data_IF_559445738777
#
_entry.id   IF_559445738777
#
_cell.length_a   1.000
_cell.length_b   1.000
_cell.length_c   1.000
_cell.angle_alpha   90.00
_cell.angle_beta   90.00
_cell.angle_gamma   90.00
#
_symmetry.space_group_name_H-M   'P 1'
#
loop_
_entity.id
_entity.type
_entity.pdbx_description
1 polymer ?
#
# COMPACT_ATOMS: atom_id res chain seq x y z
N UNK A 1 -17.45 2.18 -12.25
CA UNK A 1 -17.94 1.35 -11.38
C UNK A 1 -17.14 1.23 -10.04
N UNK A 2 -18.23 1.31 -9.54
CA UNK A 2 -18.37 1.87 -7.99
C UNK A 2 -17.78 0.67 -7.08
N UNK A 3 -16.12 0.50 -6.85
CA UNK A 3 -15.89 -0.59 -6.25
C UNK A 3 -15.85 -0.48 -4.56
N UNK A 4 -17.35 -0.40 -4.77
CA UNK A 4 -17.68 -0.51 -2.90
C UNK A 4 -16.48 -1.26 -1.94
N UNK A 5 -17.02 -1.29 -0.54
CA UNK A 5 -16.54 -1.70 0.56
C UNK A 5 -15.50 -3.53 0.06
N UNK A 6 -16.15 -4.27 -0.36
CA UNK A 6 -15.70 -6.05 -0.91
C UNK A 6 -14.59 -5.55 -1.79
N UNK A 7 -14.81 -4.56 -3.25
CA UNK A 7 -13.82 -4.32 -4.05
C UNK A 7 -12.47 -3.89 -3.17
N UNK A 8 -12.47 -3.13 -1.85
CA UNK A 8 -11.50 -2.65 -1.46
C UNK A 8 -10.22 -3.67 -0.64
N UNK A 9 -11.76 -4.77 0.59
CA UNK A 9 -10.92 -6.07 1.08
C UNK A 9 -10.34 -6.85 -0.17
N UNK A 10 -10.79 -7.28 -1.64
CA UNK A 10 -10.62 -7.85 -2.46
C UNK A 10 -8.64 -7.26 -2.82
N UNK A 11 -8.74 -5.90 -3.09
CA UNK A 11 -7.39 -4.94 -3.67
C UNK A 11 -6.51 -5.53 -2.26
N UNK A 12 -6.93 -5.04 -1.31
CA UNK A 12 -5.47 -5.52 -0.42
C UNK A 12 -5.34 -6.56 -0.27
N UNK A 13 -6.26 -7.87 -0.28
CA UNK A 13 -5.86 -9.50 -0.11
C UNK A 13 -4.87 -9.81 -2.01
N UNK A 14 -5.23 -9.22 -2.62
CA UNK A 14 -4.49 -8.85 -4.10
C UNK A 14 -3.04 -8.61 -3.94
N UNK A 15 -3.19 -7.45 -3.01
CA UNK A 15 -1.65 -6.72 -3.02
C UNK A 15 -0.85 -7.33 -2.20
N UNK A 16 -1.36 -7.99 -0.73
CA UNK A 16 -0.71 -8.61 -0.64
C UNK A 16 -0.06 -9.82 -1.06
N UNK A 17 -1.07 -10.70 -1.80
CA UNK A 17 -0.18 -12.28 -2.16
C UNK A 17 0.82 -11.66 -2.93
N UNK A 18 1.17 -10.97 -3.98
CA UNK A 18 1.77 -10.53 -4.51
C UNK A 18 3.26 -10.26 -4.18
N UNK A 19 3.24 -8.54 -3.11
CA UNK A 19 3.80 -8.04 -2.65
C UNK A 19 4.54 -8.87 -1.57
N UNK A 20 4.52 -9.68 -0.63
CA UNK A 20 4.98 -10.36 0.02
C UNK A 20 6.50 -10.86 -0.11
N UNK A 21 6.25 -11.59 -1.41
CA UNK A 21 7.61 -11.96 -2.57
C UNK A 21 8.99 -11.26 -2.50
N UNK A 22 8.28 -9.88 -2.79
CA UNK A 22 8.93 -8.25 -3.27
C UNK A 22 9.12 -7.72 -1.65
N UNK A 23 8.53 -8.12 -0.98
CA UNK A 23 9.31 -7.30 0.85
C UNK A 23 10.33 -8.01 1.47
N UNK A 24 9.79 -9.43 1.44
CA UNK A 24 10.75 -10.57 2.24
C UNK A 24 12.11 -10.91 1.71
N UNK A 25 12.09 -11.01 0.00
CA UNK A 25 13.03 -11.19 -1.05
C UNK A 25 14.55 -10.57 -0.61
N UNK A 26 15.91 -11.37 -0.88
CA UNK A 26 16.81 -10.68 -0.48
C UNK A 26 17.64 -9.50 -1.67
N UNK A 27 16.51 -9.55 -2.46
CA UNK A 27 17.00 -8.16 -3.53
C UNK A 27 15.17 -7.85 -4.00
N UNK A 28 14.27 -8.14 -3.21
CA UNK A 28 13.01 -7.18 -3.43
C UNK A 28 13.16 -6.23 -3.49
N UNK A 29 11.99 -5.75 -4.68
CA UNK A 29 11.52 -4.72 -4.98
C UNK A 29 11.31 -3.10 -4.39
N UNK A 30 11.05 -4.00 -2.72
CA UNK A 30 10.10 -3.21 -1.43
C UNK A 30 10.83 -3.85 -0.40
N UNK A 31 11.78 -4.24 -0.44
CA UNK A 31 12.82 -4.68 1.04
C UNK A 31 13.36 -3.02 1.30
N UNK A 32 13.15 -3.59 2.60
CA UNK A 32 13.80 -2.42 3.66
C UNK A 32 12.82 -0.86 3.67
N UNK A 33 13.65 0.05 4.14
CA UNK A 33 12.61 1.60 3.99
C UNK A 33 12.62 2.16 3.27
N UNK A 34 13.44 2.46 2.07
CA UNK A 34 13.49 2.90 0.79
C UNK A 34 12.39 2.17 -0.39
N UNK A 35 12.60 0.54 0.14
CA UNK A 35 11.81 -0.27 -0.43
C UNK A 35 10.25 -0.20 -0.04
N UNK A 36 9.70 -0.17 1.37
CA UNK A 36 8.32 0.24 1.70
C UNK A 36 7.71 1.34 1.58
N UNK A 37 8.53 2.29 1.64
CA UNK A 37 7.62 3.75 0.90
C UNK A 37 8.13 3.98 -0.37
N UNK A 38 8.39 3.20 -1.28
CA UNK A 38 8.52 3.10 -2.85
C UNK A 38 7.24 2.26 -2.81
N UNK A 39 6.72 1.09 -2.22
CA UNK A 39 5.27 0.04 -2.04
C UNK A 39 4.27 1.11 -2.25
N UNK A 40 4.70 2.05 -0.90
CA UNK A 40 3.40 2.74 -0.72
C UNK A 40 3.02 3.66 -1.38
N UNK A 41 4.26 4.32 -2.17
CA UNK A 41 3.65 5.81 -3.45
C UNK A 41 3.48 4.63 -4.55
N UNK A 42 3.37 3.62 -4.65
CA UNK A 42 3.01 2.78 -6.11
C UNK A 42 1.68 2.51 -5.42
N UNK A 43 1.06 1.99 -4.16
CA UNK A 43 -0.61 1.63 -4.09
C UNK A 43 -1.28 2.75 -3.96
N UNK A 44 -0.59 4.35 -3.84
CA UNK A 44 -1.79 5.54 -4.11
C UNK A 44 -2.83 5.38 -5.00
N UNK A 45 -1.69 5.14 -5.97
CA UNK A 45 -2.89 5.58 -7.60
C UNK A 45 -3.87 4.68 -7.87
N UNK A 46 -3.87 3.25 -7.18
CA UNK A 46 -4.59 2.42 -7.08
C UNK A 46 -5.95 2.74 -6.11
N UNK A 47 -5.38 3.58 -5.13
CA UNK A 47 -6.55 3.80 -4.19
C UNK A 47 -7.67 4.96 -4.62
N UNK A 48 -7.19 5.64 -6.35
CA UNK A 48 -7.92 7.09 -6.51
C UNK A 48 -9.34 6.02 -7.22
N UNK A 49 -9.20 4.68 -7.67
CA UNK A 49 -10.21 3.48 -8.36
C UNK A 49 -11.38 3.56 -7.07
N UNK A 50 -11.35 3.71 -6.22
CA UNK A 50 -12.04 3.72 -4.72
C UNK A 50 -13.21 5.17 -4.40
N UNK A 51 -14.66 4.97 -4.23
CA UNK A 51 -14.78 6.12 -3.22
C UNK A 51 -14.14 6.63 -2.21
N UNK A 52 -14.10 7.88 -1.85
CA UNK A 52 -13.26 8.68 -0.62
C UNK A 52 -12.04 7.85 -0.35
N UNK A 53 -11.45 7.90 -1.58
CA UNK A 53 -9.72 7.31 -1.54
C UNK A 53 -8.79 7.76 -0.01
N UNK A 54 -8.98 9.05 0.56
CA UNK A 54 -8.07 9.63 1.34
C UNK A 54 -8.68 8.56 2.59
N UNK A 55 -9.99 8.38 3.23
CA UNK A 55 -10.77 7.54 3.98
C UNK A 55 -10.31 6.57 4.34
N UNK A 56 -9.21 5.72 3.23
CA UNK A 56 -8.77 4.11 2.96
C UNK A 56 -7.72 4.08 3.28
N UNK A 57 -6.79 5.15 3.45
CA UNK A 57 -5.18 5.73 3.29
C UNK A 57 -4.96 4.46 5.05
N UNK A 58 -5.56 5.12 5.98
CA UNK A 58 -5.26 4.34 7.19
C UNK A 58 -5.21 3.03 7.01
N UNK A 59 -6.62 2.32 6.60
CA UNK A 59 -6.34 0.70 6.88
C UNK A 59 -5.71 0.19 6.14
N UNK A 60 -5.08 0.71 4.64
CA UNK A 60 -4.06 0.08 3.93
C UNK A 60 -2.27 -0.13 5.10
N UNK A 61 -2.02 0.82 5.98
CA UNK A 61 -1.01 0.21 7.01
C UNK A 61 -1.27 -1.29 7.24
N UNK A 62 -2.24 -1.65 8.38
CA UNK A 62 -2.53 -3.26 8.65
C UNK A 62 -2.99 -3.84 7.66
N UNK A 63 -3.75 -3.45 6.89
CA UNK A 63 -4.28 -4.58 5.50
C UNK A 63 -3.27 -4.75 4.51
N UNK A 64 -2.58 -3.97 4.30
CA UNK A 64 -1.25 -4.05 3.40
C UNK A 64 0.42 -4.22 3.88
N UNK A 65 0.68 -3.19 4.03
CA UNK A 65 2.40 -3.08 5.26
C UNK A 65 2.44 -4.04 5.64
N UNK A 66 2.15 -4.17 7.03
CA UNK A 66 2.02 -4.91 8.10
C UNK A 66 1.93 -6.62 7.53
N UNK A 67 0.87 -7.07 6.88
CA UNK A 67 0.89 -8.46 6.49
C UNK A 67 2.06 -8.44 5.26
N UNK A 68 2.19 -7.76 4.38
CA UNK A 68 3.34 -7.90 3.04
C UNK A 68 4.83 -8.15 3.87
N UNK A 69 5.29 -7.15 4.97
CA UNK A 69 6.17 -7.30 5.90
C UNK A 69 6.34 -7.97 7.00
N UNK A 70 5.60 -9.77 6.90
CA UNK A 70 5.54 -10.69 7.89
C UNK A 70 5.45 -10.02 9.43
N UNK A 71 4.38 -8.89 9.88
CA UNK A 71 4.13 -8.43 10.93
C UNK A 71 5.25 -7.01 10.99
N UNK A 72 6.76 -7.44 10.77
CA UNK A 72 7.53 -6.50 10.43
C UNK A 72 7.79 -5.52 9.93
N UNK A 73 7.02 -4.71 9.47
CA UNK A 73 7.02 -3.86 8.47
C UNK A 73 8.46 -2.39 9.10
N UNK A 74 8.86 -2.09 7.78
CA UNK A 74 10.38 -1.44 8.01
C UNK A 74 10.28 0.26 8.35
N UNK A 75 8.86 0.50 8.17
CA UNK A 75 8.17 1.94 8.55
C UNK A 75 7.07 1.92 9.20
N UNK A 76 6.26 3.26 9.98
CA UNK A 76 5.71 2.93 10.67
C UNK A 76 4.16 3.46 9.84
N UNK A 77 3.05 4.27 10.25
CA UNK A 77 2.03 3.93 9.55
C UNK A 77 1.96 5.25 9.24
N UNK A 78 2.99 6.08 9.85
CA UNK A 78 2.64 7.87 9.69
C UNK A 78 3.37 7.81 8.17
N UNK A 79 4.66 7.47 7.99
CA UNK A 79 6.01 7.28 6.83
C UNK A 79 4.84 6.56 5.91
N UNK A 80 4.13 5.58 5.99
CA UNK A 80 3.19 4.77 4.85
C UNK A 80 2.06 6.07 4.61
N UNK A 81 1.65 5.97 4.96
CA UNK A 81 0.49 7.14 4.47
C UNK A 81 0.60 8.38 3.82
N UNK A 82 1.78 8.78 4.73
CA UNK A 82 2.85 9.94 3.80
C UNK A 82 3.05 9.78 2.29
N UNK A 83 3.34 8.50 2.15
CA UNK A 83 4.56 7.71 1.05
C UNK A 83 2.89 7.86 -0.27
N UNK A 84 2.04 7.28 0.53
CA UNK A 84 0.85 6.96 -0.12
C UNK A 84 -0.09 8.22 -0.81
N UNK A 85 0.13 9.12 0.27
CA UNK A 85 -0.64 10.97 -0.45
C UNK A 85 0.43 10.74 -1.34
N UNK A 86 1.72 10.78 -1.32
CA UNK A 86 2.40 11.64 -2.66
C UNK A 86 2.45 10.63 -4.04
N UNK A 87 2.17 9.06 -4.00
CA UNK A 87 1.24 8.62 -4.59
C UNK A 87 0.49 9.24 -5.66
N UNK A 88 -0.37 9.21 -5.06
CA UNK A 88 -2.14 9.75 -5.60
C UNK A 88 -1.83 11.54 -5.81
N UNK A 89 -1.20 12.00 -5.54
CA UNK A 89 -0.73 13.14 -5.93
C UNK A 89 -0.02 13.67 -7.11
N UNK A 90 0.67 12.20 -7.13
CA UNK A 90 1.37 12.26 -8.75
C UNK A 90 0.65 11.46 -10.12
N UNK A 91 -0.52 11.19 -9.38
CA UNK A 91 -1.06 10.24 -10.31
C UNK A 91 -2.43 11.46 -11.14
N UNK A 92 -2.36 12.23 -10.32
CA UNK A 92 -3.35 13.50 -10.08
C UNK A 92 -3.14 14.81 -11.03
N UNK A 93 -1.73 14.33 -11.64
CA UNK A 93 -1.09 15.72 -12.65
C UNK A 93 -1.28 15.03 -13.57
#
# INVERSE_FOLDING_TARGET
MDKGHKGFSDYMQRVVNVASRHCLGKDGLYQGQEGAERFARECGPALLDFYNPESLISSTYSGICVRAYDLKPPIDAKEWSKNIVIGMDRARR
#
